data_IF_395083705932
#
_entry.id   IF_395083705932
#
_cell.length_a   1.000
_cell.length_b   1.000
_cell.length_c   1.000
_cell.angle_alpha   90.00
_cell.angle_beta   90.00
_cell.angle_gamma   90.00
#
_symmetry.space_group_name_H-M   'P 1'
#
loop_
_entity.id
_entity.type
_entity.pdbx_description
1 polymer ?
#
# COMPACT_ATOMS: atom_id res chain seq x y z
N UNK A 1 38.90 9.21 64.76
CA UNK A 1 37.86 8.40 63.70
C UNK A 1 38.92 7.76 62.69
N UNK A 2 39.12 6.83 62.95
CA UNK A 2 40.82 5.96 62.18
C UNK A 2 39.28 5.23 61.63
N UNK A 3 39.19 5.39 59.87
CA UNK A 3 39.10 4.32 58.68
C UNK A 3 40.44 3.50 58.07
N UNK A 4 39.67 2.00 58.83
CA UNK A 4 40.40 0.90 58.41
C UNK A 4 40.13 0.60 56.66
N UNK A 5 41.28 0.55 56.12
CA UNK A 5 41.39 -0.27 54.88
C UNK A 5 41.38 -1.49 54.67
N UNK A 6 40.54 -2.15 54.29
CA UNK A 6 40.94 -3.98 54.27
C UNK A 6 41.50 -4.15 53.24
N UNK A 7 42.42 -4.81 53.06
CA UNK A 7 43.29 -5.32 51.97
C UNK A 7 42.69 -6.65 51.00
N UNK A 8 41.85 -6.30 49.74
CA UNK A 8 41.49 -7.54 49.33
C UNK A 8 42.85 -8.03 48.18
N UNK A 9 43.35 -9.24 48.59
CA UNK A 9 44.29 -9.70 48.13
C UNK A 9 43.39 -10.76 46.58
N UNK A 10 43.83 -10.22 45.58
CA UNK A 10 43.26 -10.81 44.40
C UNK A 10 44.62 -12.07 44.17
N UNK A 11 43.32 -13.39 43.93
CA UNK A 11 44.22 -14.40 43.91
C UNK A 11 44.15 -15.35 42.31
N UNK A 12 44.77 -15.00 41.38
CA UNK A 12 45.27 -15.54 39.34
C UNK A 12 44.67 -16.91 40.08
N UNK A 13 43.78 -17.52 39.72
CA UNK A 13 43.61 -19.02 39.90
C UNK A 13 44.00 -19.34 38.15
N UNK A 14 45.06 -19.67 37.70
CA UNK A 14 45.61 -20.14 36.19
C UNK A 14 44.84 -21.60 35.66
N UNK A 15 43.63 -21.68 34.89
CA UNK A 15 43.09 -22.93 34.63
C UNK A 15 43.16 -23.27 32.95
N UNK A 16 44.10 -24.36 32.75
CA UNK A 16 45.06 -24.91 31.24
C UNK A 16 43.61 -24.77 30.56
N UNK A 17 43.39 -24.29 29.07
CA UNK A 17 42.74 -24.28 28.25
C UNK A 17 42.59 -26.32 27.24
N UNK A 18 42.31 -27.22 27.74
CA UNK A 18 42.38 -28.06 27.05
C UNK A 18 41.34 -28.02 25.67
N UNK A 19 42.02 -27.90 24.95
CA UNK A 19 41.01 -28.01 23.33
C UNK A 19 41.06 -29.66 23.18
N UNK A 20 39.64 -29.56 22.77
CA UNK A 20 38.93 -31.18 22.86
C UNK A 20 38.80 -30.69 21.12
N UNK A 21 39.41 -31.67 20.50
CA UNK A 21 38.97 -31.53 19.27
C UNK A 21 37.85 -32.71 18.97
N UNK A 22 36.81 -32.17 17.93
CA UNK A 22 35.51 -32.90 17.83
C UNK A 22 35.67 -32.99 16.70
N UNK A 23 35.99 -34.75 16.75
CA UNK A 23 35.84 -35.28 14.89
C UNK A 23 34.58 -35.06 14.40
N UNK A 24 34.34 -34.02 13.46
CA UNK A 24 33.15 -34.06 12.17
C UNK A 24 33.75 -35.44 11.83
N UNK A 25 32.55 -36.31 11.84
CA UNK A 25 32.83 -37.45 11.01
C UNK A 25 31.98 -36.84 9.77
N UNK A 26 32.81 -36.75 8.58
CA UNK A 26 31.66 -36.38 7.32
C UNK A 26 31.04 -37.37 7.28
N UNK A 27 29.85 -36.80 6.65
CA UNK A 27 28.19 -37.17 6.05
C UNK A 27 28.91 -37.31 4.88
N UNK A 28 29.70 -38.69 4.73
CA UNK A 28 29.56 -39.53 3.11
C UNK A 28 27.96 -39.32 2.41
N UNK A 29 27.67 -38.40 1.87
CA UNK A 29 26.13 -38.94 0.81
C UNK A 29 26.54 -39.61 -0.24
N UNK A 30 25.32 -40.62 0.09
CA UNK A 30 26.22 -41.41 -0.90
C UNK A 30 24.96 -40.64 -2.14
N UNK A 31 26.69 -41.10 -3.00
CA UNK A 31 26.12 -40.13 -4.80
C UNK A 31 24.71 -41.20 -5.46
N UNK A 32 23.46 -40.73 -5.65
CA UNK A 32 22.87 -40.95 -7.01
C UNK A 32 23.26 -40.98 -8.02
N UNK A 33 23.13 -42.25 -8.61
CA UNK A 33 23.05 -41.77 -10.06
C UNK A 33 21.55 -41.80 -11.06
N UNK A 34 21.51 -40.16 -11.62
CA UNK A 34 20.40 -40.83 -12.57
C UNK A 34 20.96 -40.58 -13.69
N UNK A 35 20.45 -42.34 -14.45
CA UNK A 35 20.64 -42.17 -15.85
C UNK A 35 19.62 -42.06 -16.69
N UNK A 36 19.66 -41.12 -17.80
CA UNK A 36 18.83 -40.82 -18.84
C UNK A 36 19.19 -41.51 -20.29
N UNK A 37 18.62 -42.56 -20.48
CA UNK A 37 18.40 -42.71 -22.14
C UNK A 37 17.93 -41.78 -22.95
N UNK A 38 19.08 -41.25 -23.70
CA UNK A 38 18.62 -40.16 -24.96
C UNK A 38 18.17 -41.16 -26.29
N UNK A 39 18.55 -42.12 -26.51
CA UNK A 39 18.46 -42.82 -27.50
C UNK A 39 16.69 -43.37 -27.81
N UNK A 40 15.97 -43.17 -26.73
CA UNK A 40 14.58 -42.90 -26.73
C UNK A 40 13.65 -41.49 -26.66
N UNK A 41 12.66 -40.99 -27.69
CA UNK A 41 12.54 -39.75 -27.50
C UNK A 41 11.01 -40.24 -26.29
N UNK A 42 10.70 -39.65 -25.74
CA UNK A 42 9.61 -39.51 -24.63
C UNK A 42 8.38 -38.78 -25.61
N UNK A 43 7.36 -38.84 -25.18
CA UNK A 43 6.36 -38.58 -25.67
C UNK A 43 6.16 -37.09 -25.61
N UNK A 44 5.39 -36.61 -26.71
CA UNK A 44 5.21 -35.30 -27.11
C UNK A 44 4.94 -34.34 -25.83
N UNK A 45 5.53 -33.20 -25.57
CA UNK A 45 5.01 -32.46 -24.29
C UNK A 45 4.32 -30.97 -25.01
N UNK A 46 2.63 -31.14 -24.46
CA UNK A 46 1.75 -30.18 -24.86
C UNK A 46 2.26 -28.83 -25.18
N UNK A 47 2.39 -27.60 -25.60
CA UNK A 47 2.79 -26.58 -25.33
C UNK A 47 2.31 -25.70 -24.43
N UNK A 48 0.81 -26.08 -23.59
CA UNK A 48 -0.24 -25.38 -22.94
C UNK A 48 0.23 -25.94 -21.51
N UNK A 49 0.49 -26.96 -21.23
CA UNK A 49 1.69 -27.19 -20.18
C UNK A 49 2.73 -26.48 -19.43
N UNK A 50 3.19 -25.87 -20.45
CA UNK A 50 4.13 -24.31 -19.54
C UNK A 50 3.84 -22.98 -20.23
N UNK A 51 3.00 -22.99 -21.27
CA UNK A 51 2.40 -21.43 -21.76
C UNK A 51 1.44 -21.00 -20.93
N UNK A 52 0.42 -22.28 -19.51
CA UNK A 52 -0.75 -20.84 -19.41
C UNK A 52 -0.30 -20.01 -18.24
N UNK A 53 -1.29 -19.03 -17.70
CA UNK A 53 -0.73 -18.45 -17.01
C UNK A 53 -2.22 -17.79 -16.28
N UNK A 54 -1.93 -18.37 -14.64
CA UNK A 54 -3.02 -17.98 -13.55
C UNK A 54 -3.74 -16.34 -13.31
N UNK A 55 -5.09 -15.96 -13.77
CA UNK A 55 -4.79 -14.57 -13.86
C UNK A 55 -5.59 -14.10 -12.45
N UNK A 56 -5.41 -13.83 -11.21
CA UNK A 56 -6.52 -13.66 -10.20
C UNK A 56 -6.01 -11.85 -10.34
N UNK A 57 -7.04 -11.67 -8.55
CA UNK A 57 -6.89 -10.10 -8.00
C UNK A 57 -5.62 -10.72 -6.92
N UNK A 58 -4.70 -10.43 -6.73
CA UNK A 58 -3.79 -10.75 -5.87
C UNK A 58 -2.46 -9.91 -5.72
N UNK A 59 -2.40 -9.03 -4.49
CA UNK A 59 -1.29 -8.19 -4.19
C UNK A 59 -1.47 -7.13 -5.44
N UNK A 60 -2.41 -6.30 -5.72
CA UNK A 60 -2.94 -5.87 -6.60
C UNK A 60 -1.57 -5.84 -7.92
N UNK A 61 -2.10 -7.58 -8.07
CA UNK A 61 -1.31 -7.48 -9.87
C UNK A 61 -2.36 -7.35 -10.78
N UNK A 62 -3.70 -6.74 -10.26
CA UNK A 62 -4.28 -6.49 -11.74
C UNK A 62 -4.45 -5.31 -11.46
N UNK A 63 -5.45 -4.82 -10.31
CA UNK A 63 -5.66 -3.22 -10.29
C UNK A 63 -4.09 -2.45 -9.63
N UNK A 64 -3.48 -1.80 -10.48
CA UNK A 64 -1.99 -1.55 -10.23
C UNK A 64 -1.00 -1.97 -10.56
N UNK A 65 -1.27 -3.19 -11.22
CA UNK A 65 -0.43 -3.70 -12.41
C UNK A 65 -1.35 -3.98 -13.59
N UNK A 66 -1.47 -4.99 -13.98
CA UNK A 66 -2.05 -5.34 -15.59
C UNK A 66 -3.14 -4.35 -15.75
N UNK A 67 -3.72 -3.65 -15.12
CA UNK A 67 -4.71 -2.31 -15.57
C UNK A 67 -3.78 -1.28 -15.46
N UNK A 68 -4.00 -0.63 -16.51
CA UNK A 68 -3.05 0.75 -16.91
C UNK A 68 -4.15 2.04 -15.85
N UNK A 69 -5.22 1.71 -14.74
CA UNK A 69 -5.10 2.75 -14.08
C UNK A 69 -4.33 3.43 -13.30
N UNK A 70 -3.98 4.74 -12.84
CA UNK A 70 -3.29 5.04 -11.89
C UNK A 70 -3.81 5.47 -10.69
N UNK A 71 -4.81 5.67 -10.71
CA UNK A 71 -5.50 6.27 -9.58
C UNK A 71 -6.12 4.89 -8.47
N UNK A 72 -6.02 4.89 -7.73
CA UNK A 72 -6.22 3.86 -6.91
C UNK A 72 -7.96 4.27 -6.20
N UNK A 73 -8.25 3.21 -5.83
CA UNK A 73 -10.08 3.10 -5.51
C UNK A 73 -10.56 4.51 -5.96
N UNK A 74 -10.64 4.49 -7.40
CA UNK A 74 -11.05 6.11 -8.14
C UNK A 74 -12.96 6.08 -7.69
N UNK A 75 -13.26 4.73 -7.83
CA UNK A 75 -14.81 4.72 -7.70
C UNK A 75 -15.49 4.82 -6.08
N UNK A 76 -14.54 4.47 -5.53
CA UNK A 76 -14.64 5.08 -3.77
C UNK A 76 -15.46 3.60 -3.45
N UNK A 77 -15.34 2.36 -4.20
CA UNK A 77 -16.21 0.92 -3.49
C UNK A 77 -14.92 0.13 -2.80
N UNK A 78 -13.97 0.52 -3.05
CA UNK A 78 -12.95 -0.45 -2.14
C UNK A 78 -13.09 -0.18 -0.30
N UNK A 79 -12.16 -0.34 0.04
CA UNK A 79 -11.91 0.17 1.63
C UNK A 79 -12.23 1.49 2.43
N UNK A 80 -12.39 0.89 3.62
CA UNK A 80 -13.28 2.23 4.89
C UNK A 80 -11.95 2.62 5.63
N UNK A 81 -10.96 3.25 5.81
CA UNK A 81 -10.72 4.60 5.08
C UNK A 81 -10.51 4.77 3.31
N UNK A 82 -11.09 5.62 2.96
CA UNK A 82 -10.69 5.77 1.37
C UNK A 82 -9.38 5.41 0.37
N UNK A 83 -9.04 4.38 0.39
CA UNK A 83 -8.01 3.88 -0.23
C UNK A 83 -7.36 5.09 -0.85
N UNK A 84 -5.86 5.63 -0.38
CA UNK A 84 -5.41 6.16 -1.41
C UNK A 84 -5.03 7.85 -1.57
N UNK A 85 -6.47 8.06 -1.11
CA UNK A 85 -7.12 9.67 -0.94
C UNK A 85 -6.44 10.31 0.32
N UNK A 86 -6.57 11.23 0.37
CA UNK A 86 -6.06 12.39 1.23
C UNK A 86 -5.65 13.59 1.03
N UNK A 87 -6.29 14.51 2.04
CA UNK A 87 -6.24 16.25 1.95
C UNK A 87 -4.67 16.51 2.14
N UNK A 88 -4.59 17.41 0.90
CA UNK A 88 -3.33 18.39 1.00
C UNK A 88 -3.57 19.58 2.08
N UNK A 89 -2.57 19.50 2.99
CA UNK A 89 -2.33 20.41 3.99
C UNK A 89 -1.33 21.34 3.45
N UNK A 90 -1.78 23.16 3.59
CA UNK A 90 -0.96 24.26 3.05
C UNK A 90 0.30 23.96 3.91
N UNK A 91 1.73 24.45 3.30
CA UNK A 91 2.61 24.23 3.99
C UNK A 91 2.82 25.77 4.76
N UNK A 92 3.27 25.48 5.89
CA UNK A 92 3.92 26.22 7.44
C UNK A 92 2.44 26.92 8.40
N UNK A 93 1.57 26.40 7.82
CA UNK A 93 0.50 26.91 9.39
C UNK A 93 0.14 26.02 9.85
N UNK A 94 0.19 26.19 11.53
CA UNK A 94 -0.43 25.37 11.99
C UNK A 94 -1.98 25.59 12.06
N UNK A 95 -2.93 25.50 10.84
CA UNK A 95 -4.21 26.40 10.67
C UNK A 95 -4.15 25.55 8.99
N UNK A 96 -5.45 24.59 9.20
CA UNK A 96 -6.31 23.83 9.94
C UNK A 96 -6.67 22.38 9.16
N UNK A 97 -7.05 21.53 9.76
CA UNK A 97 -7.86 20.75 8.50
C UNK A 97 -9.06 20.66 8.71
N UNK A 98 -9.01 22.04 7.88
CA UNK A 98 -10.29 22.54 7.32
C UNK A 98 -11.18 21.64 6.23
N UNK A 99 -11.17 20.64 5.88
CA UNK A 99 -11.44 19.55 5.51
C UNK A 99 -12.01 18.60 6.39
N UNK A 100 -13.44 17.86 5.96
CA UNK A 100 -13.62 16.76 6.38
C UNK A 100 -13.69 15.85 5.40
N UNK A 101 -13.05 14.52 5.17
CA UNK A 101 -12.99 13.28 3.95
C UNK A 101 -13.61 12.27 4.59
N UNK A 102 -14.79 12.05 4.39
CA UNK A 102 -15.97 11.13 4.55
C UNK A 102 -15.76 10.69 2.95
N UNK A 103 -16.31 9.10 3.80
CA UNK A 103 -17.46 8.18 2.08
C UNK A 103 -18.30 8.51 2.43
N UNK A 104 -19.85 8.95 1.75
CA UNK A 104 -20.65 9.07 1.62
C UNK A 104 -21.34 7.42 0.98
N UNK A 105 -22.08 7.26 1.51
CA UNK A 105 -22.70 6.05 1.17
C UNK A 105 -24.42 6.18 1.07
N UNK A 106 -24.73 5.50 -0.43
CA UNK A 106 -26.19 6.00 -0.22
C UNK A 106 -27.26 4.79 0.37
N UNK A 107 -28.22 5.08 0.93
CA UNK A 107 -28.73 3.93 1.44
C UNK A 107 -30.22 4.04 1.61
N UNK A 108 -30.52 4.98 0.10
CA UNK A 108 -31.83 5.41 -0.64
C UNK A 108 -32.22 4.64 -1.80
N UNK A 109 -33.48 4.19 -2.05
CA UNK A 109 -34.36 3.10 -2.86
C UNK A 109 -35.16 4.47 -3.38
N UNK A 110 -34.80 5.76 -3.67
CA UNK A 110 -35.54 6.69 -4.24
C UNK A 110 -34.92 7.29 -5.21
N UNK A 111 -35.37 8.38 -6.10
CA UNK A 111 -34.65 8.63 -7.61
C UNK A 111 -33.73 9.51 -7.42
N UNK A 112 -33.28 9.98 -6.72
CA UNK A 112 -32.66 10.82 -6.04
C UNK A 112 -31.14 11.05 -5.88
N UNK A 113 -30.49 9.24 -5.94
CA UNK A 113 -29.34 8.81 -5.65
C UNK A 113 -27.88 10.12 -5.78
N UNK A 114 -27.73 10.37 -5.06
CA UNK A 114 -26.68 11.66 -4.59
C UNK A 114 -25.13 10.74 -5.52
N UNK A 115 -25.37 9.96 -5.64
CA UNK A 115 -24.51 9.05 -6.76
C UNK A 115 -24.23 9.33 -8.39
N UNK A 116 -23.03 9.42 -8.86
CA UNK A 116 -23.18 9.31 -10.09
C UNK A 116 -24.35 8.40 -11.34
N UNK A 117 -24.11 7.55 -10.86
CA UNK A 117 -25.22 6.31 -11.13
C UNK A 117 -25.63 5.18 -10.42
N UNK A 118 -26.47 4.28 -11.26
CA UNK A 118 -27.52 3.19 -10.57
C UNK A 118 -26.10 2.40 -9.57
N UNK A 119 -24.91 1.68 -10.47
CA UNK A 119 -24.02 1.06 -9.80
C UNK A 119 -22.78 1.44 -9.32
N UNK A 120 -22.87 2.51 -8.50
CA UNK A 120 -22.07 3.78 -7.90
C UNK A 120 -22.88 4.02 -6.36
N UNK A 121 -22.34 3.02 -5.36
CA UNK A 121 -22.68 3.45 -4.46
C UNK A 121 -21.89 4.30 -3.30
N UNK A 122 -21.22 4.50 -3.96
CA UNK A 122 -20.24 5.25 -3.07
C UNK A 122 -19.59 6.67 -3.28
N UNK A 123 -19.19 7.62 -3.18
CA UNK A 123 -18.26 8.74 -3.23
C UNK A 123 -17.40 9.55 -2.58
N UNK A 124 -16.69 10.10 -2.96
CA UNK A 124 -15.49 11.05 -1.94
C UNK A 124 -16.19 12.01 -1.56
N UNK A 125 -16.38 12.48 0.04
CA UNK A 125 -17.20 13.60 -0.02
C UNK A 125 -16.33 14.81 0.91
N UNK A 126 -16.50 15.65 0.58
CA UNK A 126 -15.35 17.27 0.38
C UNK A 126 -16.06 18.23 1.31
N UNK A 127 -15.97 18.27 2.63
CA UNK A 127 -16.89 19.52 3.25
C UNK A 127 -15.65 20.56 3.39
N UNK A 128 -16.04 21.46 2.73
CA UNK A 128 -15.13 22.77 2.48
C UNK A 128 -15.11 23.58 3.97
N UNK A 129 -14.52 24.12 4.14
CA UNK A 129 -14.92 24.61 6.04
C UNK A 129 -14.44 26.66 5.51
N UNK A 130 -14.95 27.30 6.35
CA UNK A 130 -15.14 28.79 6.24
C UNK A 130 -13.56 29.40 6.51
N UNK A 131 -13.45 30.60 5.01
CA UNK A 131 -11.95 30.92 4.79
C UNK A 131 -11.39 29.37 4.35
N UNK A 132 -11.91 29.38 2.95
CA UNK A 132 -11.12 28.90 1.56
C UNK A 132 -9.88 28.91 1.17
N UNK A 133 -9.05 28.72 1.90
CA UNK A 133 -7.32 28.70 1.86
C UNK A 133 -7.28 28.49 0.53
N UNK A 134 -6.48 29.00 -0.69
CA UNK A 134 -6.52 28.72 -1.84
C UNK A 134 -5.76 27.47 -2.07
N UNK A 135 -4.79 26.50 -0.75
CA UNK A 135 -4.23 25.57 -0.92
C UNK A 135 -4.75 24.14 -0.04
N UNK A 136 -6.45 24.22 -0.26
CA UNK A 136 -6.91 22.88 0.47
C UNK A 136 -7.36 22.03 -0.87
N UNK A 137 -6.78 20.30 -0.60
CA UNK A 137 -7.22 19.59 -2.16
C UNK A 137 -7.53 18.68 -1.80
N UNK A 138 -7.51 17.48 -2.82
CA UNK A 138 -7.42 16.18 -2.83
C UNK A 138 -6.28 15.69 -3.47
N UNK A 139 -5.67 14.62 -3.00
CA UNK A 139 -4.61 13.91 -3.56
C UNK A 139 -4.66 12.72 -3.62
N UNK A 140 -4.46 11.58 -4.82
CA UNK A 140 -4.51 10.40 -4.77
C UNK A 140 -3.10 10.03 -5.13
N UNK A 141 -2.50 8.92 -4.29
CA UNK A 141 -1.34 8.77 -4.20
C UNK A 141 -0.99 7.80 -5.36
N UNK A 142 -1.98 6.72 -5.86
CA UNK A 142 -1.86 5.82 -6.56
C UNK A 142 -1.20 4.77 -5.75
N UNK A 143 -0.82 3.56 -6.64
CA UNK A 143 -0.24 2.23 -6.21
C UNK A 143 1.40 2.47 -6.06
N UNK A 144 1.47 3.10 -4.66
CA UNK A 144 3.08 3.51 -3.93
C UNK A 144 3.58 4.43 -4.81
N UNK A 145 2.78 5.42 -5.64
CA UNK A 145 3.25 6.27 -6.68
C UNK A 145 2.23 6.16 -7.74
N UNK A 146 2.87 7.58 -8.64
CA UNK A 146 2.33 7.42 -9.90
C UNK A 146 2.95 8.04 -10.78
N UNK A 147 3.67 6.77 -11.58
CA UNK A 147 4.90 7.26 -12.55
C UNK A 147 4.48 8.00 -13.54
N UNK A 148 4.73 9.09 -14.17
CA UNK A 148 4.99 10.27 -15.00
C UNK A 148 6.17 10.23 -16.15
N UNK A 149 6.01 9.58 -17.54
CA UNK A 149 6.95 9.67 -18.10
C UNK A 149 6.83 10.63 -18.93
N UNK A 150 7.84 11.10 -19.67
CA UNK A 150 8.50 12.06 -20.43
C UNK A 150 7.56 11.97 -21.51
N UNK A 151 7.29 12.48 -22.14
CA UNK A 151 6.42 12.79 -23.88
C UNK A 151 5.05 11.96 -23.65
N UNK A 152 4.77 11.28 -22.58
CA UNK A 152 3.38 10.49 -22.70
C UNK A 152 2.28 11.26 -22.00
N UNK A 153 1.31 11.02 -22.55
CA UNK A 153 -0.08 11.83 -23.02
C UNK A 153 -1.52 10.77 -22.19
N UNK A 154 -1.61 11.61 -20.65
CA UNK A 154 -2.26 10.81 -19.74
C UNK A 154 -3.82 11.62 -19.55
N UNK A 155 -5.16 10.45 -19.58
CA UNK A 155 -6.29 10.85 -19.32
C UNK A 155 -6.49 11.31 -18.40
N UNK A 156 -7.22 11.91 -17.91
CA UNK A 156 -7.82 11.89 -16.24
C UNK A 156 -8.91 12.95 -16.82
N UNK A 157 -9.88 11.83 -16.11
CA UNK A 157 -11.53 12.69 -16.11
C UNK A 157 -12.06 12.27 -14.75
N UNK A 158 -12.99 13.16 -14.21
CA UNK A 158 -13.75 12.68 -13.07
C UNK A 158 -15.06 13.41 -12.85
N UNK A 159 -16.16 13.17 -12.28
CA UNK A 159 -17.29 13.67 -11.90
C UNK A 159 -17.46 14.13 -10.67
N UNK A 160 -17.84 15.10 -10.36
CA UNK A 160 -17.92 16.34 -9.23
C UNK A 160 -19.25 16.97 -9.36
N UNK A 161 -19.82 16.82 -8.00
CA UNK A 161 -20.98 17.96 -7.88
C UNK A 161 -20.95 18.48 -6.47
N UNK A 162 -22.05 19.90 -6.67
CA UNK A 162 -21.75 20.39 -5.60
C UNK A 162 -23.22 19.95 -4.76
N UNK A 163 -23.03 20.55 -2.92
CA UNK A 163 -24.16 20.42 -2.64
C UNK A 163 -24.82 21.62 -2.74
N UNK A 164 -26.94 21.41 -2.65
CA UNK A 164 -27.16 22.60 -2.69
C UNK A 164 -26.63 23.87 -1.93
N UNK A 165 -26.30 23.65 -0.53
CA UNK A 165 -26.15 24.46 0.24
C UNK A 165 -24.77 25.25 -0.26
N UNK A 166 -24.02 24.62 -0.57
CA UNK A 166 -23.23 25.26 -1.41
C UNK A 166 -23.30 26.78 -1.44
N UNK A 167 -24.11 27.14 -2.64
CA UNK A 167 -24.24 28.63 -2.87
C UNK A 167 -24.48 29.43 -1.41
N UNK A 168 -25.51 28.91 -0.31
CA UNK A 168 -25.87 29.90 0.38
C UNK A 168 -24.85 30.13 1.69
N UNK A 169 -23.48 29.24 1.27
CA UNK A 169 -22.31 30.20 2.11
C UNK A 169 -21.25 31.15 2.03
N UNK A 170 -21.38 31.29 -0.08
CA UNK A 170 -20.55 31.86 -0.67
C UNK A 170 -21.16 33.30 -0.49
N UNK A 171 -22.26 33.33 -0.13
CA UNK A 171 -22.85 34.86 -0.14
C UNK A 171 -23.33 35.11 1.46
N UNK A 172 -21.78 35.81 1.83
CA UNK A 172 -21.76 36.45 3.47
C UNK A 172 -22.99 37.21 3.76
N UNK A 173 -23.91 36.97 4.92
CA UNK A 173 -24.11 38.12 5.86
C UNK A 173 -24.68 39.14 5.28
N UNK A 174 -24.88 39.68 4.35
CA UNK A 174 -24.83 41.26 4.45
C UNK A 174 -25.64 41.76 6.07
#
# INVERSE_FOLDING_TARGET
MRKERVKTMQHYISIPLTLLFLEIGGVTGNAQTITIDVSKPGHVISPILYNGMLFEEISHGIDGGFYAQLIRNGSFEDNNPVEGWSLVSPGSSKLVNKGYLSRAMNTQMTSETEQLNSNQHHCLRWDIGWNGDPETGLVNSGYWGIRLDNNTTYKASFFARKDPVFEKMGKGFN
#
